data_IF_116591396780
#
_entry.id   IF_116591396780
#
_cell.length_a   1.000
_cell.length_b   1.000
_cell.length_c   1.000
_cell.angle_alpha   90.00
_cell.angle_beta   90.00
_cell.angle_gamma   90.00
#
_symmetry.space_group_name_H-M   'P 1'
#
loop_
_entity.id
_entity.type
_entity.pdbx_description
1 polymer ?
#
# COMPACT_ATOMS: atom_id res chain seq x y z
N UNK A 1 3.88 6.07 -25.77
CA UNK A 1 3.61 4.46 -25.76
C UNK A 1 4.60 3.92 -24.48
N UNK A 2 4.08 2.89 -23.83
CA UNK A 2 4.94 2.61 -22.75
C UNK A 2 6.10 1.36 -22.75
N UNK A 3 6.46 1.69 -24.31
CA UNK A 3 7.98 1.12 -24.93
C UNK A 3 8.64 2.01 -24.16
N UNK A 4 8.80 2.89 -23.92
CA UNK A 4 10.07 4.11 -24.22
C UNK A 4 10.49 3.92 -22.85
N UNK A 5 9.89 3.62 -21.81
CA UNK A 5 10.43 4.11 -20.59
C UNK A 5 11.74 2.98 -20.34
N UNK A 6 12.94 3.90 -19.85
CA UNK A 6 14.17 3.20 -19.26
C UNK A 6 14.10 1.63 -18.82
N UNK A 7 13.31 2.02 -17.93
CA UNK A 7 12.74 0.83 -16.71
C UNK A 7 12.10 -0.35 -17.02
N UNK A 8 11.03 -0.10 -17.89
CA UNK A 8 10.22 -1.34 -18.40
C UNK A 8 11.31 -1.79 -19.37
N UNK A 9 12.28 -1.41 -20.38
CA UNK A 9 13.39 -1.76 -21.01
C UNK A 9 13.90 -3.05 -20.36
N UNK A 10 14.55 -2.10 -19.15
CA UNK A 10 15.54 -2.50 -18.42
C UNK A 10 15.12 -3.85 -17.96
N UNK A 11 13.52 -4.26 -17.37
CA UNK A 11 12.76 -5.06 -16.80
C UNK A 11 12.80 -6.49 -17.67
N UNK A 12 12.33 -5.90 -19.01
CA UNK A 12 12.19 -7.27 -20.14
C UNK A 12 13.56 -7.64 -20.83
N UNK A 13 15.12 -7.51 -20.46
CA UNK A 13 15.89 -7.59 -20.50
C UNK A 13 16.03 -9.69 -19.44
N UNK A 14 15.19 -9.28 -18.40
CA UNK A 14 14.79 -10.78 -17.97
C UNK A 14 14.21 -11.45 -18.43
N UNK A 15 13.53 -11.32 -19.38
CA UNK A 15 12.90 -12.02 -20.12
C UNK A 15 13.98 -13.47 -21.04
N UNK A 16 13.94 -14.66 -20.20
CA UNK A 16 15.08 -15.42 -20.82
C UNK A 16 14.65 -15.79 -23.03
N UNK A 17 13.92 -15.07 -23.45
CA UNK A 17 13.66 -15.00 -24.89
C UNK A 17 14.57 -13.79 -25.09
N UNK A 18 14.84 -13.06 -24.40
CA UNK A 18 16.11 -11.72 -24.87
C UNK A 18 17.19 -12.08 -25.05
N UNK A 19 17.47 -13.49 -24.41
CA UNK A 19 19.07 -13.18 -23.84
C UNK A 19 19.90 -13.74 -25.29
N UNK A 20 21.04 -13.71 -24.82
CA UNK A 20 22.33 -13.81 -25.66
C UNK A 20 22.49 -12.35 -26.36
N UNK A 21 21.83 -11.11 -26.44
CA UNK A 21 21.66 -10.05 -26.98
C UNK A 21 22.61 -9.15 -26.16
N UNK A 22 23.95 -8.35 -26.57
CA UNK A 22 24.54 -7.05 -26.17
C UNK A 22 23.58 -6.55 -25.45
N UNK A 23 23.01 -5.80 -26.12
CA UNK A 23 21.44 -5.09 -25.85
C UNK A 23 21.16 -5.19 -23.67
N UNK A 24 20.56 -6.96 -24.11
CA UNK A 24 20.06 -7.31 -22.80
C UNK A 24 21.02 -7.16 -21.97
N UNK A 25 22.33 -7.88 -22.12
CA UNK A 25 23.57 -7.43 -21.06
C UNK A 25 23.73 -6.35 -20.34
N UNK A 26 23.61 -5.10 -21.35
CA UNK A 26 23.89 -3.69 -20.89
C UNK A 26 22.51 -3.36 -20.08
N UNK A 27 21.31 -3.57 -20.41
CA UNK A 27 20.18 -3.04 -19.50
C UNK A 27 20.24 -3.92 -18.54
N UNK A 28 20.26 -5.41 -18.17
CA UNK A 28 20.72 -5.92 -16.83
C UNK A 28 21.56 -5.79 -15.85
N UNK A 29 22.87 -4.93 -16.46
CA UNK A 29 23.89 -4.18 -15.74
C UNK A 29 23.24 -2.74 -15.11
N UNK A 30 21.74 -2.01 -15.89
CA UNK A 30 21.21 -0.85 -14.95
C UNK A 30 20.32 -1.26 -14.26
N UNK A 31 19.93 -2.66 -14.22
CA UNK A 31 18.77 -2.79 -12.89
C UNK A 31 18.95 -2.49 -11.47
N UNK A 32 19.92 -2.65 -11.04
CA UNK A 32 20.76 -1.98 -9.51
C UNK A 32 20.20 -0.89 -9.62
N UNK A 33 20.50 -0.03 -10.37
CA UNK A 33 20.26 1.36 -10.39
C UNK A 33 18.37 1.76 -10.06
N UNK A 34 17.74 1.34 -10.54
CA UNK A 34 15.93 0.85 -10.57
C UNK A 34 15.98 0.16 -8.84
N UNK A 35 16.50 -0.60 -8.64
CA UNK A 35 16.09 -1.25 -7.21
C UNK A 35 17.89 -1.45 -6.43
N UNK A 36 18.36 -0.38 -5.81
CA UNK A 36 19.34 -0.11 -5.31
C UNK A 36 18.89 -0.78 -3.83
N UNK A 37 18.33 -1.11 -3.32
CA UNK A 37 17.91 -2.08 -1.95
C UNK A 37 18.43 -3.39 -1.95
N UNK A 38 18.37 -3.93 -3.09
CA UNK A 38 18.11 -5.51 -3.80
C UNK A 38 20.11 -5.84 -3.90
N UNK A 39 20.42 -5.44 -4.46
CA UNK A 39 21.75 -5.24 -4.24
C UNK A 39 22.61 -4.86 -3.81
N UNK A 40 23.60 -5.08 -2.79
CA UNK A 40 24.56 -3.99 -2.24
C UNK A 40 25.86 -3.83 -3.03
N UNK A 41 26.37 -2.88 -2.75
CA UNK A 41 27.77 -2.30 -3.62
C UNK A 41 28.84 -3.56 -3.53
N UNK A 42 28.95 -4.21 -2.03
CA UNK A 42 30.18 -5.14 -2.11
C UNK A 42 29.74 -6.44 -3.03
N UNK A 43 28.34 -6.64 -3.71
CA UNK A 43 27.61 -7.53 -4.27
C UNK A 43 27.68 -7.18 -5.57
N UNK A 44 28.33 -5.89 -6.37
CA UNK A 44 27.66 -5.18 -7.53
C UNK A 44 28.77 -6.37 -8.14
N UNK A 45 29.98 -6.51 -8.20
CA UNK A 45 30.75 -7.35 -8.82
C UNK A 45 30.67 -8.75 -9.12
N UNK A 46 29.81 -9.56 -8.09
CA UNK A 46 29.37 -10.48 -8.06
C UNK A 46 27.95 -11.31 -8.97
N UNK A 47 27.20 -9.68 -8.99
CA UNK A 47 26.35 -9.57 -9.65
C UNK A 47 26.64 -8.93 -11.23
N UNK A 48 27.53 -8.65 -11.66
CA UNK A 48 28.01 -8.85 -13.15
C UNK A 48 28.58 -9.88 -13.69
N UNK A 49 28.70 -10.62 -13.11
CA UNK A 49 29.49 -12.07 -12.91
C UNK A 49 28.48 -13.16 -13.19
N UNK A 50 27.34 -12.75 -12.56
CA UNK A 50 25.88 -13.65 -12.74
C UNK A 50 25.48 -13.01 -14.41
N UNK A 51 25.20 -12.09 -14.05
CA UNK A 51 24.51 -11.76 -15.52
C UNK A 51 25.29 -12.43 -16.63
N UNK A 52 26.82 -11.81 -16.73
CA UNK A 52 27.73 -12.78 -17.97
C UNK A 52 27.55 -13.92 -17.62
N UNK A 53 27.06 -14.50 -16.93
CA UNK A 53 27.37 -16.19 -16.64
C UNK A 53 25.50 -16.83 -17.26
N UNK A 54 24.54 -15.44 -17.04
CA UNK A 54 23.50 -16.22 -17.31
C UNK A 54 23.07 -15.91 -19.09
N UNK A 55 23.82 -14.75 -19.09
CA UNK A 55 23.87 -14.58 -20.86
C UNK A 55 24.37 -15.49 -21.77
N UNK A 56 25.32 -16.28 -21.22
CA UNK A 56 26.27 -17.33 -21.82
C UNK A 56 25.85 -18.47 -21.72
N UNK A 57 24.83 -18.78 -20.55
CA UNK A 57 24.81 -20.71 -20.37
C UNK A 57 23.69 -20.70 -21.05
N UNK A 58 23.78 -22.39 -21.36
CA UNK A 58 23.07 -23.19 -22.23
C UNK A 58 21.89 -23.67 -21.41
N UNK A 59 20.61 -22.97 -21.59
CA UNK A 59 19.18 -23.57 -20.87
C UNK A 59 18.53 -24.28 -22.48
N UNK A 60 18.07 -25.48 -21.81
CA UNK A 60 17.18 -25.93 -22.70
C UNK A 60 16.35 -25.44 -23.57
N UNK A 61 15.16 -25.42 -24.17
CA UNK A 61 14.42 -24.58 -25.48
C UNK A 61 13.22 -24.12 -24.13
N UNK A 62 13.64 -22.95 -24.47
CA UNK A 62 12.49 -21.84 -23.51
C UNK A 62 10.99 -22.36 -23.98
N UNK A 63 10.41 -22.65 -23.22
CA UNK A 63 8.93 -23.35 -23.26
C UNK A 63 8.38 -22.15 -23.20
N UNK A 64 7.62 -21.73 -23.77
CA UNK A 64 6.30 -20.29 -23.61
C UNK A 64 5.77 -20.67 -22.05
N UNK A 65 6.47 -20.99 -21.13
CA UNK A 65 5.77 -20.54 -19.85
C UNK A 65 5.83 -19.26 -19.32
N UNK A 66 5.65 -19.00 -18.25
CA UNK A 66 5.39 -17.58 -17.63
C UNK A 66 6.58 -17.13 -16.72
N UNK A 67 7.05 -16.35 -17.31
CA UNK A 67 8.67 -15.63 -17.20
C UNK A 67 8.73 -16.22 -15.79
N UNK A 68 7.81 -15.80 -14.52
CA UNK A 68 7.87 -16.01 -13.16
C UNK A 68 8.03 -17.40 -12.49
N UNK A 69 7.67 -18.54 -13.71
CA UNK A 69 7.54 -20.07 -13.53
C UNK A 69 8.90 -19.92 -14.23
N UNK A 70 9.33 -19.54 -14.68
CA UNK A 70 11.01 -19.91 -15.49
C UNK A 70 11.87 -19.34 -14.26
N UNK A 71 11.91 -18.47 -13.60
CA UNK A 71 12.64 -18.00 -12.87
C UNK A 71 12.56 -18.43 -11.74
N UNK A 72 11.26 -18.98 -11.51
CA UNK A 72 11.36 -19.81 -9.89
C UNK A 72 11.95 -21.30 -10.06
N UNK A 73 11.98 -21.68 -11.16
CA UNK A 73 13.06 -22.95 -11.88
C UNK A 73 14.13 -22.59 -11.35
N UNK A 74 15.16 -21.40 -11.80
CA UNK A 74 16.32 -21.30 -12.03
C UNK A 74 16.52 -20.60 -10.36
N UNK A 75 15.62 -20.50 -10.03
CA UNK A 75 16.09 -20.25 -7.98
C UNK A 75 16.12 -21.07 -7.71
N UNK A 76 15.74 -22.13 -7.70
CA UNK A 76 15.68 -23.65 -7.03
C UNK A 76 16.61 -24.44 -7.77
N UNK A 77 18.01 -23.86 -8.74
CA UNK A 77 18.75 -24.50 -9.11
C UNK A 77 19.91 -23.60 -8.37
N UNK A 78 19.63 -22.36 -7.61
CA UNK A 78 20.60 -21.78 -6.71
C UNK A 78 21.92 -21.68 -7.91
N UNK A 79 22.28 -21.33 -9.01
CA UNK A 79 23.06 -20.47 -9.62
C UNK A 79 23.51 -19.64 -10.07
N UNK A 80 22.23 -18.73 -9.93
CA UNK A 80 21.92 -17.28 -10.07
C UNK A 80 21.31 -16.44 -8.63
N UNK A 81 22.07 -16.57 -7.54
CA UNK A 81 20.90 -15.94 -6.47
C UNK A 81 20.89 -14.73 -6.59
N UNK A 82 22.15 -14.04 -6.57
CA UNK A 82 21.81 -12.57 -7.02
C UNK A 82 20.87 -12.05 -7.81
N UNK A 83 21.26 -12.40 -9.20
CA UNK A 83 20.25 -12.48 -10.38
C UNK A 83 18.67 -12.76 -10.02
N UNK A 84 18.55 -14.15 -9.24
CA UNK A 84 17.37 -14.54 -9.18
C UNK A 84 16.25 -13.48 -8.30
N UNK A 85 16.70 -12.76 -7.17
CA UNK A 85 16.81 -11.97 -5.94
C UNK A 85 15.99 -10.36 -6.70
N UNK A 86 17.60 -9.92 -7.76
CA UNK A 86 16.89 -8.78 -8.74
C UNK A 86 15.34 -9.27 -9.32
N UNK A 87 15.11 -10.43 -10.08
CA UNK A 87 14.30 -10.58 -10.62
C UNK A 87 12.83 -10.60 -9.74
N UNK A 88 12.83 -11.52 -8.81
CA UNK A 88 11.60 -11.51 -7.89
C UNK A 88 11.24 -10.25 -7.24
N UNK A 89 11.79 -9.21 -7.01
CA UNK A 89 11.73 -7.81 -6.09
C UNK A 89 11.25 -7.14 -7.50
N UNK A 90 11.59 -7.54 -9.11
CA UNK A 90 10.85 -6.43 -9.95
C UNK A 90 9.69 -7.09 -10.19
N UNK A 91 10.03 -8.11 -10.63
CA UNK A 91 8.49 -9.18 -11.39
C UNK A 91 7.44 -9.27 -9.63
N UNK A 92 7.30 -8.84 -8.61
CA UNK A 92 6.44 -9.12 -7.41
C UNK A 92 6.29 -7.51 -7.89
N UNK A 93 6.40 -6.49 -8.07
CA UNK A 93 5.43 -5.34 -8.95
C UNK A 93 4.64 -5.78 -10.32
N UNK A 94 4.79 -6.26 -10.72
CA UNK A 94 3.50 -6.83 -11.97
C UNK A 94 2.85 -8.35 -12.07
N UNK A 95 2.99 -8.74 -10.99
CA UNK A 95 2.52 -9.36 -10.35
C UNK A 95 1.37 -9.19 -8.98
N UNK A 96 0.45 -8.60 -9.83
CA UNK A 96 -0.91 -8.38 -8.52
C UNK A 96 -0.70 -9.43 -8.28
N UNK A 97 -1.14 -9.26 -6.41
CA UNK A 97 -2.50 -10.15 -5.95
C UNK A 97 -3.48 -10.15 -6.95
N UNK A 98 -4.15 -11.54 -7.02
CA UNK A 98 -5.59 -11.71 -7.44
C UNK A 98 -6.81 -10.23 -7.04
N UNK A 99 -5.90 -9.22 -7.24
CA UNK A 99 -6.83 -7.99 -6.23
C UNK A 99 -8.24 -7.81 -6.71
N UNK A 100 -8.09 -8.08 -8.62
CA UNK A 100 -8.76 -7.67 -9.18
C UNK A 100 -10.08 -8.97 -9.42
N UNK A 101 -9.81 -10.13 -9.06
CA UNK A 101 -10.45 -11.29 -8.52
C UNK A 101 -11.25 -10.54 -7.17
N UNK A 102 -10.72 -10.26 -6.34
CA UNK A 102 -11.05 -9.56 -5.04
C UNK A 102 -11.81 -8.44 -4.62
N UNK A 103 -11.43 -7.92 -6.05
CA UNK A 103 -12.57 -6.54 -6.42
C UNK A 103 -13.92 -7.33 -7.17
N UNK A 104 -13.73 -7.98 -7.98
CA UNK A 104 -14.90 -8.25 -8.41
C UNK A 104 -15.77 -9.13 -7.42
N UNK A 105 -15.34 -9.35 -6.26
CA UNK A 105 -16.03 -10.42 -5.19
C UNK A 105 -16.78 -9.19 -4.14
N UNK A 106 -15.80 -8.11 -3.81
CA UNK A 106 -16.04 -6.48 -3.30
C UNK A 106 -16.93 -6.05 -3.91
N UNK A 107 -17.31 -6.08 -5.17
CA UNK A 107 -18.80 -5.55 -6.03
C UNK A 107 -19.72 -5.98 -5.50
N UNK A 108 -19.70 -7.96 -5.60
CA UNK A 108 -20.87 -8.48 -4.76
C UNK A 108 -21.35 -8.22 -3.17
N UNK A 109 -20.26 -7.96 -2.64
CA UNK A 109 -20.50 -7.54 -1.08
C UNK A 109 -21.07 -5.63 -1.07
N UNK A 110 -20.96 -5.29 -1.70
CA UNK A 110 -21.29 -3.78 -2.09
C UNK A 110 -22.45 -3.61 -2.35
N UNK A 111 -22.91 -4.52 -3.37
CA UNK A 111 -24.44 -4.45 -3.98
C UNK A 111 -25.35 -3.95 -2.90
N UNK A 112 -26.28 -3.52 -2.72
CA UNK A 112 -27.55 -3.05 -1.93
C UNK A 112 -27.84 -4.17 -1.51
N UNK A 113 -28.18 -5.29 -2.49
CA UNK A 113 -29.12 -6.50 -1.58
C UNK A 113 -28.38 -7.77 -0.69
N UNK A 114 -26.78 -7.46 -0.49
CA UNK A 114 -26.35 -8.27 0.28
C UNK A 114 -25.89 -8.21 1.99
N UNK A 115 -26.24 -8.96 2.77
CA UNK A 115 -25.88 -8.83 4.03
C UNK A 115 -24.30 -8.23 4.48
N UNK A 116 -24.01 -7.14 4.63
CA UNK A 116 -23.19 -5.91 4.70
C UNK A 116 -22.32 -6.68 5.64
N UNK A 117 -21.05 -7.32 5.13
CA UNK A 117 -19.89 -7.86 6.13
C UNK A 117 -19.06 -6.09 5.80
N UNK A 118 -18.65 -6.28 7.36
CA UNK A 118 -17.80 -5.08 7.25
C UNK A 118 -16.38 -4.90 6.85
N UNK A 119 -15.80 -4.40 6.00
CA UNK A 119 -14.57 -3.62 5.29
C UNK A 119 -13.05 -4.69 7.23
N UNK A 120 -13.21 -4.83 7.97
CA UNK A 120 -12.51 -5.60 8.60
C UNK A 120 -13.22 -7.33 8.68
N UNK A 121 -14.24 -7.64 8.42
CA UNK A 121 -14.27 -8.73 8.31
C UNK A 121 -13.75 -9.30 7.40
N UNK A 122 -14.22 -8.60 6.12
CA UNK A 122 -13.45 -8.76 4.29
C UNK A 122 -12.06 -9.08 4.55
N UNK A 123 -11.44 -8.16 5.03
CA UNK A 123 -9.64 -8.05 5.72
C UNK A 123 -9.62 -9.29 5.98
N UNK A 124 -10.31 -9.55 6.96
CA UNK A 124 -9.40 -11.24 8.13
C UNK A 124 -9.84 -12.32 6.60
N UNK A 125 -10.95 -12.42 6.42
CA UNK A 125 -11.47 -13.57 5.22
C UNK A 125 -10.36 -13.47 4.21
N UNK A 126 -9.89 -12.34 3.66
CA UNK A 126 -8.80 -12.74 2.43
C UNK A 126 -7.44 -12.73 3.04
N UNK A 127 -7.17 -12.13 3.89
CA UNK A 127 -5.91 -12.96 4.86
C UNK A 127 -5.59 -14.20 5.46
N UNK A 128 -6.96 -14.92 5.72
CA UNK A 128 -7.04 -16.35 6.05
C UNK A 128 -6.79 -16.92 4.43
N UNK A 129 -7.55 -16.70 3.66
CA UNK A 129 -7.63 -17.50 2.27
C UNK A 129 -6.08 -17.26 1.76
N UNK A 130 -5.42 -16.31 1.29
CA UNK A 130 -4.30 -16.16 1.45
C UNK A 130 -3.37 -16.41 1.97
N UNK A 131 -3.26 -16.73 3.09
CA UNK A 131 -2.10 -17.59 4.20
C UNK A 131 -2.56 -19.06 3.71
N UNK A 132 -3.75 -19.63 3.75
CA UNK A 132 -3.76 -20.83 3.24
C UNK A 132 -3.42 -21.08 1.76
N UNK A 133 -3.56 -20.54 0.45
CA UNK A 133 -2.66 -20.56 -0.39
C UNK A 133 -1.28 -20.94 -0.31
N UNK A 134 -0.87 -19.53 0.51
CA UNK A 134 0.79 -19.86 0.42
C UNK A 134 0.92 -21.19 1.17
N UNK A 135 0.64 -21.60 1.87
CA UNK A 135 0.83 -23.01 2.77
C UNK A 135 0.61 -23.84 1.87
N UNK A 136 0.09 -23.84 0.65
CA UNK A 136 -0.29 -25.06 -0.37
C UNK A 136 1.23 -24.76 -1.23
N UNK A 137 1.90 -24.24 -1.04
CA UNK A 137 3.16 -24.18 -2.28
C UNK A 137 4.01 -24.60 -0.94
N UNK A 138 4.73 -25.19 0.05
CA UNK A 138 4.90 -25.39 1.15
C UNK A 138 5.24 -26.71 1.55
N UNK A 139 5.52 -28.07 0.53
CA UNK A 139 5.41 -29.12 0.30
C UNK A 139 4.74 -30.44 1.40
N UNK A 140 3.43 -29.51 2.20
CA UNK A 140 2.19 -29.66 2.87
C UNK A 140 0.93 -29.43 2.57
N UNK A 141 0.26 -30.09 1.80
CA UNK A 141 -1.19 -29.52 1.41
C UNK A 141 -1.96 -29.53 2.55
N UNK A 142 -1.76 -28.22 3.89
CA UNK A 142 -2.71 -28.48 4.96
C UNK A 142 -3.72 -27.27 4.71
N UNK A 143 -4.80 -27.83 4.22
CA UNK A 143 -6.35 -27.03 4.11
C UNK A 143 -6.86 -26.75 5.27
N UNK A 144 -7.95 -25.71 5.56
CA UNK A 144 -8.43 -25.09 6.69
C UNK A 144 -8.99 -26.53 7.33
N UNK A 145 -9.24 -27.19 6.55
CA UNK A 145 -9.68 -28.54 8.07
C UNK A 145 -8.93 -28.82 8.07
N UNK A 146 -7.46 -29.35 7.77
CA UNK A 146 -6.59 -30.12 8.69
C UNK A 146 -5.59 -28.80 9.48
N UNK A 147 -6.05 -27.66 9.16
CA UNK A 147 -5.15 -26.53 10.20
C UNK A 147 -6.10 -26.40 11.60
N UNK A 148 -7.48 -26.36 11.47
CA UNK A 148 -8.64 -26.59 12.20
C UNK A 148 -9.09 -27.82 13.03
N UNK A 149 -8.36 -28.75 12.39
CA UNK A 149 -8.80 -30.48 12.50
C UNK A 149 -8.29 -30.81 13.99
N UNK A 150 -9.46 -30.70 14.87
CA UNK A 150 -9.04 -31.70 16.24
C UNK A 150 -9.64 -33.00 16.04
N UNK A 151 -8.83 -34.13 16.55
CA UNK A 151 -8.74 -35.50 16.83
C UNK A 151 -10.22 -35.61 17.93
N UNK A 152 -10.42 -35.13 18.60
CA UNK A 152 -11.49 -35.46 19.52
C UNK A 152 -12.25 -33.52 19.50
N UNK A 153 -13.43 -33.72 19.09
CA UNK A 153 -13.94 -32.26 19.25
C UNK A 153 -14.36 -31.62 20.64
N UNK A 154 -14.73 -32.54 21.39
CA UNK A 154 -15.81 -32.20 22.76
C UNK A 154 -14.64 -32.01 23.38
N UNK A 155 -13.28 -32.80 23.21
CA UNK A 155 -12.00 -32.74 24.94
C UNK A 155 -10.98 -32.23 24.38
N UNK A 156 -10.91 -31.87 23.33
CA UNK A 156 -9.50 -31.35 22.70
C UNK A 156 -9.55 -29.92 23.06
N UNK A 157 -8.63 -29.23 23.53
CA UNK A 157 -8.09 -28.08 23.77
C UNK A 157 -7.78 -27.09 22.69
N UNK A 158 -8.74 -25.85 22.35
CA UNK A 158 -8.36 -25.02 21.14
C UNK A 158 -6.51 -24.65 21.20
N UNK A 159 -5.73 -24.34 20.40
CA UNK A 159 -4.25 -23.97 20.67
C UNK A 159 -4.76 -22.36 20.54
N UNK A 160 -3.67 -21.91 21.48
CA UNK A 160 -4.47 -20.85 22.52
C UNK A 160 -3.30 -19.74 20.88
N UNK A 161 -2.20 -20.42 20.06
CA UNK A 161 -1.71 -19.49 19.11
C UNK A 161 -3.00 -19.68 18.00
N UNK A 162 -3.45 -20.45 17.70
CA UNK A 162 -5.01 -20.14 16.76
C UNK A 162 -5.71 -19.01 16.65
N UNK A 163 -6.18 -19.01 18.10
CA UNK A 163 -7.48 -18.00 18.45
C UNK A 163 -6.46 -16.96 18.81
N UNK A 164 -5.19 -16.50 18.72
CA UNK A 164 -5.11 -14.83 19.35
C UNK A 164 -5.35 -13.98 19.34
N UNK A 165 -5.87 -13.94 17.88
CA UNK A 165 -6.57 -12.53 17.34
C UNK A 165 -7.69 -12.59 17.90
N UNK A 166 -8.24 -13.91 18.32
CA UNK A 166 -9.58 -13.72 18.77
C UNK A 166 -9.66 -13.59 19.86
N UNK A 167 -8.93 -13.81 20.92
CA UNK A 167 -8.28 -13.72 22.13
C UNK A 167 -8.07 -12.09 22.81
N UNK A 168 -7.17 -11.50 21.87
CA UNK A 168 -6.83 -10.24 21.46
C UNK A 168 -8.10 -9.01 20.96
N UNK A 169 -9.21 -9.71 20.75
CA UNK A 169 -10.18 -8.85 20.22
C UNK A 169 -10.53 -7.51 20.51
N UNK A 170 -11.10 -8.31 21.82
CA UNK A 170 -12.02 -7.12 22.99
C UNK A 170 -11.32 -6.30 23.11
N UNK A 171 -9.58 -6.25 23.65
CA UNK A 171 -8.42 -6.00 24.07
C UNK A 171 -8.15 -4.71 22.95
N UNK A 172 -7.95 -4.83 21.20
CA UNK A 172 -7.91 -4.40 20.50
C UNK A 172 -9.11 -3.41 20.12
N UNK A 173 -9.73 -4.23 20.58
CA UNK A 173 -11.43 -3.17 20.24
C UNK A 173 -11.69 -1.64 21.02
N UNK A 174 -11.54 -2.16 22.73
CA UNK A 174 -11.24 -0.97 23.74
C UNK A 174 -9.69 -0.06 23.30
N UNK A 175 -9.23 -0.32 23.08
CA UNK A 175 -8.36 0.39 22.57
C UNK A 175 -8.56 1.33 21.47
N UNK A 176 -9.17 0.98 20.20
CA UNK A 176 -9.71 1.17 19.40
C UNK A 176 -10.72 2.41 19.82
N UNK A 177 -11.31 2.44 20.70
CA UNK A 177 -12.57 2.90 21.12
C UNK A 177 -11.92 4.00 22.16
N UNK A 178 -11.10 3.91 22.78
CA UNK A 178 -10.36 4.65 23.25
C UNK A 178 -10.16 5.56 22.48
N UNK A 179 -9.31 5.43 21.27
CA UNK A 179 -8.73 6.39 20.54
C UNK A 179 -9.17 7.40 19.65
N UNK A 180 -10.51 6.79 19.33
CA UNK A 180 -11.51 7.18 18.71
C UNK A 180 -12.58 7.97 19.72
N UNK A 181 -12.40 7.95 20.76
CA UNK A 181 -12.89 8.96 21.61
C UNK A 181 -11.89 10.11 21.66
N UNK A 182 -10.73 9.89 21.95
CA UNK A 182 -9.61 11.01 22.07
C UNK A 182 -9.69 12.10 20.48
N UNK A 183 -9.81 11.45 19.55
CA UNK A 183 -10.15 12.24 17.91
C UNK A 183 -11.23 12.98 17.71
N UNK A 184 -12.64 12.48 18.62
CA UNK A 184 -13.28 13.09 18.60
C UNK A 184 -13.29 14.48 19.77
N UNK A 185 -13.10 14.04 20.73
CA UNK A 185 -12.36 15.45 21.73
C UNK A 185 -12.15 16.32 21.08
N UNK A 186 -10.88 15.80 20.23
CA UNK A 186 -10.04 17.13 19.73
C UNK A 186 -10.33 17.96 18.16
N UNK A 187 -11.00 16.73 17.57
CA UNK A 187 -11.82 17.55 16.60
C UNK A 187 -12.89 18.57 17.21
N UNK A 188 -13.95 18.47 18.07
CA UNK A 188 -14.48 19.30 18.52
C UNK A 188 -14.14 20.31 19.37
N UNK A 189 -12.77 19.99 20.10
CA UNK A 189 -11.77 21.52 19.96
C UNK A 189 -11.29 22.34 19.14
N UNK A 190 -11.29 21.70 18.09
CA UNK A 190 -10.59 22.21 17.11
C UNK A 190 -11.99 22.95 15.91
N UNK A 191 -13.08 22.63 15.96
CA UNK A 191 -14.21 23.53 15.62
C UNK A 191 -14.99 24.42 16.50
N UNK A 192 -14.71 24.24 18.16
CA UNK A 192 -14.77 25.01 18.47
C UNK A 192 -13.84 26.85 18.61
N UNK A 193 -12.68 26.05 18.47
CA UNK A 193 -11.51 27.06 18.26
C UNK A 193 -11.91 28.35 17.05
N UNK A 194 -12.30 27.25 15.91
CA UNK A 194 -12.32 27.75 14.76
C UNK A 194 -13.76 28.82 15.17
N UNK A 195 -14.83 28.31 15.80
CA UNK A 195 -16.02 29.32 15.95
C UNK A 195 -15.64 30.41 16.49
N UNK A 196 -14.89 30.21 17.56
CA UNK A 196 -14.32 31.61 18.51
C UNK A 196 -13.65 32.68 17.58
N UNK A 197 -12.45 32.23 16.95
CA UNK A 197 -11.79 32.87 15.92
C UNK A 197 -13.13 33.80 14.60
N UNK A 198 -13.70 33.19 14.48
CA UNK A 198 -14.87 33.81 13.52
C UNK A 198 -15.25 34.91 14.01
N UNK A 199 -16.11 34.44 15.00
CA UNK A 199 -16.80 35.28 16.04
C UNK A 199 -16.51 36.61 16.35
N UNK A 200 -14.85 36.19 16.85
CA UNK A 200 -14.06 38.07 17.24
C UNK A 200 -13.82 38.42 16.20
N UNK A 201 -13.23 37.46 14.97
CA UNK A 201 -13.13 38.70 13.51
C UNK A 201 -14.70 39.55 12.91
N UNK A 202 -15.64 38.77 13.21
CA UNK A 202 -17.06 39.82 12.69
C UNK A 202 -16.82 40.29 14.33
N UNK A 203 -16.96 40.53 15.30
CA UNK A 203 -16.89 41.57 15.96
C UNK A 203 -16.11 42.67 15.92
N UNK A 204 -14.72 42.24 15.69
CA UNK A 204 -13.91 43.19 14.88
C UNK A 204 -14.38 44.07 13.86
N UNK A 205 -14.80 43.44 12.46
CA UNK A 205 -15.47 44.43 11.16
C UNK A 205 -16.50 44.87 11.91
N UNK A 206 -17.41 44.90 13.04
CA UNK A 206 -18.60 45.33 13.44
C UNK A 206 -17.77 46.92 13.80
N UNK A 207 -17.41 46.39 14.83
CA UNK A 207 -16.29 47.60 15.94
C UNK A 207 -15.80 48.90 14.81
N UNK A 208 -14.98 48.08 13.47
CA UNK A 208 -14.42 49.09 12.75
C UNK A 208 -15.33 49.80 11.85
N UNK A 209 -16.11 48.89 11.73
CA UNK A 209 -17.52 49.68 10.79
C UNK A 209 -18.57 50.96 11.46
N UNK A 210 -18.17 50.46 12.57
CA UNK A 210 -19.18 51.85 13.67
C UNK A 210 -18.37 52.83 14.09
N UNK A 211 -16.84 52.51 13.88
CA UNK A 211 -15.76 53.79 14.27
C UNK A 211 -15.60 54.58 12.92
N UNK A 212 -15.98 53.75 11.60
CA UNK A 212 -15.58 54.60 10.35
C UNK A 212 -17.41 55.50 10.45
N UNK A 213 -18.43 54.84 10.78
CA UNK A 213 -19.74 55.35 10.75
C UNK A 213 -20.05 56.89 11.10
N UNK A 214 -19.54 56.61 12.48
CA UNK A 214 -19.24 57.95 14.24
C UNK A 214 -18.34 58.69 13.31
N UNK A 215 -17.11 58.29 12.29
CA UNK A 215 -15.81 59.51 11.97
C UNK A 215 -16.63 60.39 10.55
N UNK A 216 -17.74 59.87 9.50
CA UNK A 216 -18.39 59.99 8.93
C UNK A 216 -19.16 60.80 9.23
N UNK A 217 -19.97 60.61 10.47
CA UNK A 217 -21.05 61.48 11.19
C UNK A 217 -20.19 62.81 11.49
N UNK A 218 -19.22 62.93 12.67
CA UNK A 218 -18.66 63.85 13.20
C UNK A 218 -18.30 64.90 11.66
N UNK A 219 -17.67 64.90 10.72
CA UNK A 219 -17.14 65.19 9.46
C UNK A 219 -18.22 66.40 9.19
N UNK A 220 -19.53 65.12 8.89
CA UNK A 220 -20.72 65.50 8.40
C UNK A 220 -21.43 66.82 9.35
N UNK A 221 -20.80 66.83 10.37
CA UNK A 221 -21.52 67.76 11.57
C UNK A 221 -20.70 69.10 11.45
N UNK A 222 -19.46 69.09 11.58
CA UNK A 222 -18.51 70.18 11.30
C UNK A 222 -18.12 70.29 9.62
N UNK A 223 -19.06 70.03 8.60
CA UNK A 223 -19.00 70.87 7.72
C UNK A 223 -20.19 71.56 7.57
N UNK A 224 -21.52 71.74 8.31
CA UNK A 224 -22.64 71.78 8.56
C UNK A 224 -22.35 73.39 9.71
N UNK A 225 -22.09 73.27 10.73
CA UNK A 225 -21.34 73.96 11.87
C UNK A 225 -20.64 75.07 10.76
N UNK A 226 -19.61 74.94 9.32
CA UNK A 226 -18.69 75.97 9.46
C UNK A 226 -19.78 76.56 8.21
N UNK A 227 -21.07 76.01 8.01
CA UNK A 227 -22.09 76.67 7.08
C UNK A 227 -22.73 77.72 7.61
N UNK A 228 -23.07 77.52 8.93
CA UNK A 228 -24.55 78.30 9.55
C UNK A 228 -23.22 79.56 10.77
N UNK A 229 -22.05 79.46 10.14
CA UNK A 229 -21.05 80.81 10.87
C UNK A 229 -20.45 81.30 9.94
N UNK A 230 -20.46 81.69 8.72
CA UNK A 230 -20.23 82.14 7.83
C UNK A 230 -21.70 83.08 6.62
#
# INVERSE_FOLDING_TARGET
MPFANPFLKAVSSLDPCNRKTSVALELMKELPLYASNVVQDSEKEAYDLEIHNFQNDHFSDIVEESVDLWWGDVENTLKYPLLSRMTFALLTCFHEPKVESSFSIMNNVITPGSNRLNVSTFNAMQCIKYELRSQKKKKKKKSAVCMFSKHDFLKEKVDPKLVRNVRNSRNVYFVKLKQNKSLREERIKELNASKEKALTKKAAKKMSADATKRQRINHKKKLTHFKETA
#
